data_IF_831497644733
#
_entry.id   IF_831497644733
#
_cell.length_a   1.000
_cell.length_b   1.000
_cell.length_c   1.000
_cell.angle_alpha   90.00
_cell.angle_beta   90.00
_cell.angle_gamma   90.00
#
_symmetry.space_group_name_H-M   'P 1'
#
loop_
_entity.id
_entity.type
_entity.pdbx_description
1 polymer ?
#
# COMPACT_ATOMS: atom_id res chain seq x y z
N UNK A 1 -31.43 -3.71 -29.20
CA UNK A 1 -29.94 -3.89 -28.49
C UNK A 1 -29.99 -2.72 -27.44
N UNK A 2 -29.53 -3.15 -26.30
CA UNK A 2 -29.80 -2.26 -25.01
C UNK A 2 -28.20 -1.87 -25.19
N UNK A 3 -27.69 -0.34 -25.21
CA UNK A 3 -26.46 0.39 -25.07
C UNK A 3 -25.88 -0.50 -23.75
N UNK A 4 -24.56 -0.87 -23.98
CA UNK A 4 -23.70 -1.51 -22.73
C UNK A 4 -23.80 0.09 -21.56
N UNK A 5 -24.18 -0.14 -20.62
CA UNK A 5 -23.93 0.48 -19.36
C UNK A 5 -22.94 1.39 -19.37
N UNK A 6 -23.09 2.92 -19.24
CA UNK A 6 -21.77 3.85 -18.93
C UNK A 6 -21.91 4.10 -17.53
N UNK A 7 -20.71 3.94 -17.34
CA UNK A 7 -20.35 4.29 -15.42
C UNK A 7 -19.54 5.53 -15.73
N UNK A 8 -20.11 6.31 -14.30
CA UNK A 8 -19.16 7.39 -13.85
C UNK A 8 -17.83 7.50 -13.66
N UNK A 9 -17.85 6.33 -13.27
CA UNK A 9 -16.54 6.06 -12.64
C UNK A 9 -15.63 4.37 -13.63
N UNK A 10 -14.80 4.77 -13.69
CA UNK A 10 -14.03 2.91 -13.83
C UNK A 10 -12.76 2.81 -12.79
N UNK A 11 -12.79 2.29 -11.92
CA UNK A 11 -11.59 1.83 -11.07
C UNK A 11 -10.87 0.61 -11.66
N UNK A 12 -9.63 0.60 -11.93
CA UNK A 12 -9.02 -0.57 -12.25
C UNK A 12 -7.45 -1.00 -11.03
N UNK A 13 -7.81 -1.63 -10.73
CA UNK A 13 -6.95 -2.40 -9.67
C UNK A 13 -7.63 -2.25 -8.30
N UNK A 14 -8.05 -3.35 -7.64
CA UNK A 14 -9.24 -4.00 -6.64
C UNK A 14 -8.01 -4.03 -5.37
N UNK A 15 -6.96 -3.24 -5.57
CA UNK A 15 -6.00 -3.17 -4.15
C UNK A 15 -6.78 -2.37 -2.95
N UNK A 16 -6.18 -1.96 -2.10
CA UNK A 16 -6.38 -1.02 -0.98
C UNK A 16 -7.03 0.39 -1.46
N UNK A 17 -5.96 0.54 -2.22
CA UNK A 17 -6.29 2.57 -2.69
C UNK A 17 -7.63 2.16 -3.70
N UNK A 18 -7.16 1.40 -4.69
CA UNK A 18 -8.35 0.92 -5.48
C UNK A 18 -9.81 1.00 -4.89
N UNK A 19 -10.21 -0.04 -3.61
CA UNK A 19 -11.32 0.04 -3.37
C UNK A 19 -11.73 0.69 -2.25
N UNK A 20 -10.96 1.56 -1.69
CA UNK A 20 -11.30 2.50 -0.89
C UNK A 20 -11.69 3.22 -1.84
N UNK A 21 -11.06 3.87 -3.06
CA UNK A 21 -11.49 5.20 -4.27
C UNK A 21 -12.73 5.04 -4.36
N UNK A 22 -13.02 3.36 -4.55
CA UNK A 22 -14.44 2.68 -5.20
C UNK A 22 -15.45 3.26 -3.76
N UNK A 23 -15.70 3.06 -2.87
CA UNK A 23 -15.94 3.24 -1.79
C UNK A 23 -16.70 5.07 -1.82
N UNK A 24 -15.15 5.68 -1.83
CA UNK A 24 -15.77 6.86 -1.76
C UNK A 24 -16.77 7.37 -3.10
N UNK A 25 -16.34 7.11 -3.66
CA UNK A 25 -16.58 7.51 -5.21
C UNK A 25 -18.47 7.13 -5.53
N UNK A 26 -18.25 5.70 -4.75
CA UNK A 26 -20.01 5.18 -4.72
C UNK A 26 -20.87 5.69 -3.44
N UNK A 27 -20.45 5.85 -2.31
CA UNK A 27 -20.80 7.15 -1.34
C UNK A 27 -21.39 8.53 -1.68
N UNK A 28 -20.68 8.72 -2.69
CA UNK A 28 -20.89 10.06 -3.64
C UNK A 28 -22.43 9.92 -4.10
N UNK A 29 -23.39 8.93 -4.90
CA UNK A 29 -24.14 8.52 -5.77
C UNK A 29 -23.66 8.29 -6.85
N UNK A 30 -22.22 8.28 -7.32
CA UNK A 30 -21.81 7.49 -8.67
C UNK A 30 -21.80 6.49 -9.12
N UNK A 31 -21.85 5.92 -10.28
CA UNK A 31 -22.20 4.59 -10.68
C UNK A 31 -20.90 4.00 -10.98
N UNK A 32 -20.40 3.09 -10.44
CA UNK A 32 -18.88 2.51 -10.38
C UNK A 32 -18.43 1.27 -10.35
N UNK A 33 -17.85 0.90 -11.66
CA UNK A 33 -17.78 -0.01 -11.47
C UNK A 33 -15.78 -0.43 -10.81
N UNK A 34 -15.78 -1.20 -10.54
CA UNK A 34 -13.94 -2.03 -10.01
C UNK A 34 -13.57 -3.32 -10.97
N UNK A 35 -12.62 -3.20 -11.54
CA UNK A 35 -12.15 -3.89 -12.42
C UNK A 35 -10.61 -4.61 -11.49
N UNK A 36 -10.51 -6.38 -11.40
CA UNK A 36 -9.34 -6.39 -10.35
C UNK A 36 -9.23 -7.85 -10.41
N UNK A 37 -7.82 -8.88 -10.69
CA UNK A 37 -8.08 -10.00 -10.33
C UNK A 37 -8.09 -10.78 -8.93
N UNK A 38 -8.82 -11.88 -9.18
CA UNK A 38 -8.72 -12.36 -7.85
C UNK A 38 -7.23 -12.57 -6.74
N UNK A 39 -7.15 -12.93 -5.90
CA UNK A 39 -5.61 -13.36 -5.38
C UNK A 39 -5.83 -14.48 -5.80
N UNK A 40 -4.38 -14.60 -6.16
CA UNK A 40 -4.02 -16.43 -6.91
C UNK A 40 -4.08 -17.33 -5.59
N UNK A 41 -4.44 -18.78 -5.85
CA UNK A 41 -4.12 -20.03 -5.36
C UNK A 41 -2.33 -20.02 -4.05
N UNK A 42 -1.90 -19.69 -5.03
CA UNK A 42 -0.22 -20.02 -4.84
C UNK A 42 0.39 -18.86 -5.76
N UNK A 43 1.48 -18.09 -5.70
CA UNK A 43 2.71 -17.69 -6.22
C UNK A 43 3.48 -18.37 -7.38
N UNK A 44 3.91 -19.64 -7.24
CA UNK A 44 5.07 -20.60 -7.80
C UNK A 44 4.95 -20.71 -9.59
N UNK A 45 3.54 -20.48 -9.68
CA UNK A 45 2.90 -21.09 -10.82
C UNK A 45 1.87 -19.29 -11.66
N UNK A 46 2.42 -18.53 -10.78
CA UNK A 46 1.58 -17.27 -11.32
C UNK A 46 2.42 -16.61 -12.04
N UNK A 47 1.21 -16.24 -13.32
CA UNK A 47 1.85 -15.24 -14.27
C UNK A 47 1.35 -13.66 -14.30
N UNK A 48 0.67 -13.46 -13.77
CA UNK A 48 -0.73 -12.00 -13.24
C UNK A 48 0.09 -11.40 -12.64
N UNK A 49 -0.54 -10.09 -11.98
CA UNK A 49 -0.33 -8.79 -11.83
C UNK A 49 -0.63 -9.80 -9.67
N UNK A 50 0.94 -9.52 -8.81
CA UNK A 50 1.07 -9.72 -7.47
C UNK A 50 0.62 -8.10 -6.80
N UNK A 51 -0.90 -8.37 -6.36
CA UNK A 51 -1.05 -7.25 -5.45
C UNK A 51 -0.36 -7.02 -3.91
N UNK A 52 0.14 -6.25 -3.52
CA UNK A 52 1.04 -5.59 -2.00
C UNK A 52 -0.15 -6.16 -0.82
N UNK A 53 -0.95 -6.38 -1.37
CA UNK A 53 -2.01 -6.68 -0.24
C UNK A 53 -2.28 -8.36 0.24
N UNK A 54 -1.70 -9.08 -0.48
CA UNK A 54 -2.23 -10.68 -0.94
C UNK A 54 -1.42 -11.10 0.90
N UNK A 55 -1.34 -10.26 2.09
CA UNK A 55 -0.92 -10.82 3.00
C UNK A 55 -1.49 -10.96 4.39
N UNK A 56 -1.50 -11.05 5.34
CA UNK A 56 -2.22 -10.70 6.64
C UNK A 56 -1.56 -10.02 8.00
N UNK A 57 -0.63 -9.47 7.87
CA UNK A 57 -0.08 -8.02 8.52
C UNK A 57 0.30 -7.56 7.88
N UNK A 58 0.07 -5.97 8.52
CA UNK A 58 0.72 -4.80 8.36
C UNK A 58 0.82 -3.82 9.22
N UNK A 59 2.02 -3.73 10.08
CA UNK A 59 2.14 -2.46 10.91
C UNK A 59 1.64 -0.93 10.41
N UNK A 60 0.76 -0.50 10.88
CA UNK A 60 -0.16 0.76 11.01
C UNK A 60 0.22 1.89 12.05
N UNK A 61 0.80 2.62 11.54
CA UNK A 61 1.26 3.63 13.32
C UNK A 61 1.32 5.27 12.01
N UNK A 62 1.75 6.18 12.75
CA UNK A 62 1.97 7.66 11.96
C UNK A 62 3.68 8.13 12.60
N UNK A 63 4.26 6.96 13.12
CA UNK A 63 5.41 7.37 12.93
C UNK A 63 6.40 7.34 11.90
N UNK A 64 6.01 8.66 11.03
CA UNK A 64 6.66 8.61 9.30
C UNK A 64 8.16 10.31 9.44
N UNK A 65 8.98 9.85 8.71
CA UNK A 65 9.20 11.18 8.57
C UNK A 65 9.01 12.01 7.58
N UNK A 66 8.72 11.73 6.36
CA UNK A 66 7.40 12.54 5.60
C UNK A 66 5.79 12.81 6.56
N UNK A 67 6.02 13.73 7.15
CA UNK A 67 4.23 14.14 7.87
C UNK A 67 3.24 13.78 7.08
N UNK A 68 3.35 14.35 5.72
CA UNK A 68 2.20 14.05 5.05
C UNK A 68 1.82 12.63 4.80
N UNK A 69 3.01 11.39 4.91
CA UNK A 69 2.06 10.39 5.17
C UNK A 69 1.73 9.83 6.42
N UNK A 70 2.22 10.55 7.43
CA UNK A 70 1.81 10.63 9.48
C UNK A 70 0.34 10.72 9.21
N UNK A 71 0.05 11.95 8.47
CA UNK A 71 -1.69 12.46 7.94
C UNK A 71 -2.23 11.86 7.60
N UNK A 72 -1.96 11.04 6.68
CA UNK A 72 -2.75 10.61 5.89
C UNK A 72 -3.23 9.05 6.05
N UNK A 73 -2.31 8.15 7.24
CA UNK A 73 -2.61 7.70 8.00
C UNK A 73 -3.57 7.81 9.29
N UNK A 74 -3.24 8.78 9.73
CA UNK A 74 -4.07 9.64 11.17
C UNK A 74 -5.37 9.92 10.15
N UNK A 75 -5.91 10.44 9.36
CA UNK A 75 -7.23 10.26 8.22
C UNK A 75 -8.10 9.15 8.65
N UNK A 76 -6.89 7.97 7.80
CA UNK A 76 -7.66 6.61 7.28
C UNK A 76 -7.64 5.66 8.79
N UNK A 77 -7.16 5.91 10.14
CA UNK A 77 -7.28 5.48 11.07
C UNK A 77 -8.52 5.98 11.81
N UNK A 78 -8.86 7.12 11.66
CA UNK A 78 -9.98 7.63 12.49
C UNK A 78 -11.64 7.04 11.78
N UNK A 79 -11.47 6.44 10.50
CA UNK A 79 -12.26 5.70 9.65
C UNK A 79 -12.53 4.41 9.88
N UNK A 80 -11.23 3.75 9.76
CA UNK A 80 -11.53 2.14 10.30
C UNK A 80 -12.64 1.55 11.03
N UNK A 81 -13.09 2.54 12.33
CA UNK A 81 -14.06 1.76 13.20
C UNK A 81 -15.45 1.88 12.64
N UNK A 82 -15.31 2.93 11.97
CA UNK A 82 -16.98 3.27 11.13
C UNK A 82 -16.75 2.31 9.83
N UNK A 83 -15.95 2.34 9.22
CA UNK A 83 -16.03 0.80 8.24
C UNK A 83 -16.11 -0.35 8.53
N UNK A 84 -15.51 -0.91 9.96
CA UNK A 84 -15.90 -2.10 10.06
C UNK A 84 -16.94 -2.19 10.36
N UNK A 85 -17.95 -1.35 11.47
CA UNK A 85 -19.24 -1.40 12.11
C UNK A 85 -20.34 -1.56 11.28
N UNK A 86 -19.79 -0.75 9.52
CA UNK A 86 -21.02 -1.09 8.77
C UNK A 86 -20.90 -2.41 7.81
N UNK A 87 -19.33 -2.81 7.89
CA UNK A 87 -19.30 -3.96 7.26
C UNK A 87 -19.10 -5.18 7.93
N UNK A 88 -19.26 -5.39 9.17
CA UNK A 88 -19.16 -6.39 9.97
C UNK A 88 -17.29 -7.36 9.80
N UNK A 89 -16.87 -6.53 8.90
CA UNK A 89 -15.37 -7.21 8.88
C UNK A 89 -14.26 -6.33 10.15
N UNK A 90 -14.03 -7.40 10.33
CA UNK A 90 -12.52 -6.88 11.28
C UNK A 90 -11.47 -7.03 10.49
N UNK A 91 -10.41 -6.40 10.88
CA UNK A 91 -9.54 -5.64 9.72
C UNK A 91 -8.30 -5.18 10.37
N UNK A 92 -8.03 -4.67 12.07
CA UNK A 92 -7.55 -3.82 12.57
C UNK A 92 -7.22 -5.10 13.91
N UNK A 93 -5.88 -4.83 14.29
CA UNK A 93 -5.60 -5.45 16.01
C UNK A 93 -5.14 -4.72 16.68
N UNK A 94 -5.44 -3.88 17.66
CA UNK A 94 -4.81 -3.00 17.97
C UNK A 94 -2.83 -3.20 19.07
N UNK A 95 -2.01 -3.15 18.59
CA UNK A 95 -0.79 -3.45 18.95
C UNK A 95 0.19 -1.67 19.47
N UNK A 96 1.00 -1.93 20.23
CA UNK A 96 2.43 -0.57 20.30
C UNK A 96 2.73 -0.83 18.99
N UNK A 97 3.09 0.54 18.09
CA UNK A 97 3.97 0.09 17.09
C UNK A 97 5.27 0.93 17.82
N UNK A 98 6.32 0.46 17.35
CA UNK A 98 7.47 0.84 17.67
C UNK A 98 8.59 1.47 16.84
N UNK A 99 9.51 2.68 16.95
CA UNK A 99 10.63 2.73 16.43
C UNK A 99 11.88 2.15 17.40
N UNK A 100 12.64 1.42 16.84
CA UNK A 100 14.12 1.38 17.57
C UNK A 100 14.87 1.20 16.59
N UNK A 101 16.33 2.00 17.23
CA UNK A 101 17.48 2.22 16.15
C UNK A 101 19.00 2.67 17.10
N UNK A 102 19.93 2.88 16.91
CA UNK A 102 20.98 3.10 17.91
C UNK A 102 20.98 4.88 17.79
N UNK A 103 21.52 5.26 19.04
CA UNK A 103 21.41 6.56 19.72
C UNK A 103 21.96 7.40 18.57
N UNK A 104 23.30 6.97 18.07
CA UNK A 104 24.21 7.64 17.31
C UNK A 104 24.20 7.31 15.79
N UNK A 105 22.85 6.32 15.11
CA UNK A 105 22.26 6.34 13.83
C UNK A 105 22.42 8.32 13.01
N UNK A 106 22.01 9.00 13.86
CA UNK A 106 21.34 10.19 12.94
C UNK A 106 22.97 10.82 12.29
N UNK A 107 22.50 10.84 11.71
CA UNK A 107 23.15 11.19 10.01
C UNK A 107 23.68 10.41 8.94
N UNK A 108 23.54 8.83 8.38
CA UNK A 108 23.22 8.13 7.52
C UNK A 108 22.16 7.88 6.95
N UNK A 109 22.19 7.61 6.15
CA UNK A 109 20.83 7.54 4.97
C UNK A 109 19.76 6.94 5.38
N UNK A 110 20.20 5.83 6.25
CA UNK A 110 19.06 4.54 7.03
C UNK A 110 18.66 5.43 8.55
N UNK A 111 19.88 6.07 8.94
CA UNK A 111 19.50 6.92 10.19
C UNK A 111 18.46 7.81 9.92
N UNK A 112 18.13 8.66 8.66
CA UNK A 112 17.19 9.38 8.27
C UNK A 112 15.76 9.56 8.46
N UNK A 113 15.60 7.95 8.34
CA UNK A 113 14.09 6.81 8.35
C UNK A 113 13.78 6.83 9.74
N UNK A 114 14.51 6.56 11.16
CA UNK A 114 14.71 6.22 12.17
C UNK A 114 15.18 7.34 13.10
N UNK A 115 15.19 8.64 12.98
CA UNK A 115 15.20 9.51 13.27
C UNK A 115 14.16 9.73 14.66
N UNK A 116 14.58 9.51 16.14
CA UNK A 116 13.84 9.23 16.99
C UNK A 116 13.04 10.53 17.36
N UNK A 117 13.37 11.84 17.30
CA UNK A 117 12.89 12.84 18.07
C UNK A 117 12.03 13.08 16.72
N UNK A 118 12.90 13.57 15.63
CA UNK A 118 11.72 13.87 14.09
C UNK A 118 10.45 12.79 14.25
N UNK A 119 10.40 11.81 14.77
CA UNK A 119 9.24 10.65 14.31
C UNK A 119 8.19 11.12 15.29
N UNK A 120 8.77 11.35 16.60
CA UNK A 120 8.50 11.87 17.89
C UNK A 120 7.52 13.08 17.50
N UNK A 121 8.12 14.19 16.98
CA UNK A 121 7.77 15.82 16.91
C UNK A 121 6.67 15.39 15.90
N UNK A 122 6.94 15.01 15.03
CA UNK A 122 5.71 14.82 13.72
C UNK A 122 4.47 14.02 14.29
N UNK A 123 4.62 13.05 15.10
CA UNK A 123 3.46 12.36 15.89
C UNK A 123 2.93 12.89 16.51
N UNK A 124 3.16 13.72 17.52
CA UNK A 124 2.68 14.96 18.51
C UNK A 124 2.13 16.07 17.25
N UNK A 125 2.61 16.34 16.34
CA UNK A 125 1.47 17.58 15.61
C UNK A 125 0.85 17.38 15.22
N UNK A 126 0.60 15.73 15.01
CA UNK A 126 -0.56 15.04 14.74
C UNK A 126 -1.61 14.49 15.44
N UNK A 127 -1.02 15.01 16.84
CA UNK A 127 -1.88 14.85 17.67
C UNK A 127 -2.20 13.43 18.49
N UNK A 128 -1.04 12.40 18.08
CA UNK A 128 -0.98 11.58 18.48
C UNK A 128 0.00 10.81 19.76
N UNK A 129 -0.65 9.93 20.84
CA UNK A 129 0.53 10.00 21.59
C UNK A 129 1.42 9.41 21.86
N UNK A 130 2.77 9.38 21.84
CA UNK A 130 3.87 8.86 21.57
C UNK A 130 4.99 9.23 23.05
N UNK A 131 5.75 8.44 23.49
CA UNK A 131 7.10 8.10 24.48
C UNK A 131 7.92 7.59 23.69
N UNK A 132 9.25 8.41 23.92
CA UNK A 132 10.48 8.65 24.18
C UNK A 132 11.17 7.71 24.78
N UNK A 133 12.15 6.49 24.12
CA UNK A 133 12.46 5.37 25.16
C UNK A 133 13.67 5.33 24.66
N UNK A 134 15.02 5.68 26.18
CA UNK A 134 16.27 4.78 26.23
C UNK A 134 16.28 3.68 26.12
N UNK A 135 17.73 3.33 26.47
CA UNK A 135 18.01 1.94 26.49
C UNK A 135 17.40 1.13 27.75
N UNK A 136 17.48 2.00 29.11
CA UNK A 136 16.87 1.54 30.21
C UNK A 136 14.50 1.32 29.87
N UNK A 137 14.69 2.26 29.36
CA UNK A 137 12.94 2.67 29.03
C UNK A 137 12.71 1.84 28.09
N UNK A 138 13.29 1.09 27.15
CA UNK A 138 13.30 -0.22 26.19
C UNK A 138 13.21 -1.28 27.29
N UNK A 139 13.66 -1.49 27.98
CA UNK A 139 14.08 -2.83 28.70
C UNK A 139 12.84 -2.92 29.41
N UNK A 140 12.48 -1.92 30.50
CA UNK A 140 11.52 -1.65 31.70
C UNK A 140 10.14 -1.92 30.75
N UNK A 141 10.12 -1.32 29.69
CA UNK A 141 8.76 -1.69 28.70
C UNK A 141 8.74 -2.92 28.32
N UNK A 142 9.55 -3.98 27.38
CA UNK A 142 9.66 -4.84 27.37
C UNK A 142 10.40 -5.87 27.50
N UNK A 143 10.39 -6.28 29.02
CA UNK A 143 11.47 -7.43 29.70
C UNK A 143 11.71 -8.29 28.46
N UNK A 144 11.02 -8.87 28.01
CA UNK A 144 11.16 -10.02 27.03
C UNK A 144 11.52 -10.14 25.96
N UNK A 145 12.29 -8.57 25.50
CA UNK A 145 12.48 -8.60 24.18
C UNK A 145 14.16 -7.73 25.02
N UNK A 146 15.21 -8.50 23.62
CA UNK A 146 16.40 -7.78 24.14
C UNK A 146 16.91 -6.71 22.84
N UNK A 147 16.52 -5.74 22.51
CA UNK A 147 17.46 -4.95 21.74
C UNK A 147 18.79 -4.74 22.03
N UNK A 148 19.68 -4.11 21.04
CA UNK A 148 21.34 -3.66 21.30
C UNK A 148 21.57 -2.79 22.77
N UNK A 149 22.90 -3.16 23.00
CA UNK A 149 23.20 -1.31 23.72
C UNK A 149 23.09 -0.77 23.10
N UNK A 150 22.70 0.63 23.69
CA UNK A 150 22.76 2.01 23.32
C UNK A 150 21.19 2.33 22.26
N UNK A 151 20.88 1.33 21.74
CA UNK A 151 19.65 1.71 21.14
C UNK A 151 18.32 2.34 22.07
N UNK A 152 17.91 3.45 21.38
CA UNK A 152 16.59 3.81 21.69
C UNK A 152 15.28 3.72 20.71
N UNK A 153 14.37 4.26 21.11
CA UNK A 153 13.16 4.33 20.60
C UNK A 153 12.06 5.10 20.84
N UNK A 154 10.87 5.19 19.70
CA UNK A 154 9.92 6.07 20.20
C UNK A 154 8.71 4.94 20.44
N UNK A 155 8.03 5.00 20.78
CA UNK A 155 6.38 4.21 20.84
C UNK A 155 5.34 4.75 20.62
N UNK A 156 4.29 4.15 20.00
CA UNK A 156 3.40 4.86 19.70
C UNK A 156 2.19 3.56 20.41
N UNK A 157 1.51 3.72 21.80
CA UNK A 157 1.01 3.11 22.16
C UNK A 157 -0.23 2.67 21.14
N UNK A 158 -0.95 3.66 20.55
CA UNK A 158 -2.13 3.63 19.94
C UNK A 158 -2.14 2.74 18.61
N UNK A 159 -1.12 1.99 18.57
CA UNK A 159 -0.95 1.46 16.93
C UNK A 159 -1.81 0.15 17.02
N UNK A 160 -1.66 0.05 15.26
CA UNK A 160 -2.44 -1.33 15.33
C UNK A 160 -1.33 -1.99 14.05
N UNK A 161 -2.47 -3.08 13.99
CA UNK A 161 -1.94 -4.22 12.84
C UNK A 161 -2.64 -4.00 11.34
N UNK A 162 -2.92 -3.63 10.27
CA UNK A 162 -4.01 -4.14 9.97
C UNK A 162 -3.88 -5.15 8.76
N UNK A 163 -5.13 -6.38 8.85
CA UNK A 163 -4.86 -6.91 8.16
C UNK A 163 -5.06 -6.62 6.33
N UNK A 164 -4.66 -6.74 5.29
CA UNK A 164 -4.50 -6.07 4.27
C UNK A 164 -5.75 -6.63 3.00
N UNK A 165 -5.91 -7.94 3.54
CA UNK A 165 -6.49 -9.04 2.81
C UNK A 165 -8.36 -8.34 3.29
N UNK A 166 -8.27 -8.16 4.68
CA UNK A 166 -9.74 -8.14 5.46
C UNK A 166 -10.12 -6.37 5.40
N UNK A 167 -9.01 -5.48 5.19
CA UNK A 167 -9.08 -4.14 4.45
C UNK A 167 -10.29 -4.53 3.00
N UNK A 168 -9.21 -4.75 2.26
CA UNK A 168 -9.71 -4.72 0.29
C UNK A 168 -11.49 -5.00 0.95
N UNK A 169 -11.55 -6.63 1.61
CA UNK A 169 -12.72 -7.17 1.62
C UNK A 169 -13.62 -6.18 2.11
N UNK A 170 -13.61 -5.46 3.08
CA UNK A 170 -14.37 -4.29 4.08
C UNK A 170 -14.45 -3.04 3.01
N UNK A 171 -13.32 -2.57 2.59
CA UNK A 171 -14.00 -1.36 1.47
C UNK A 171 -14.63 -1.96 0.49
N UNK A 172 -14.93 -3.44 -0.21
CA UNK A 172 -15.31 -3.77 -1.11
C UNK A 172 -16.53 -3.59 -0.57
N UNK A 173 -16.81 -4.44 0.00
CA UNK A 173 -18.25 -4.32 0.84
C UNK A 173 -18.71 -3.05 0.83
N UNK A 174 -18.12 -2.64 1.48
CA UNK A 174 -18.86 -1.13 1.48
C UNK A 174 -19.35 -0.10 0.49
N UNK A 175 -18.37 -0.17 -0.94
CA UNK A 175 -18.45 0.04 -2.07
C UNK A 175 -19.66 -0.37 -2.84
N UNK A 176 -20.09 -2.43 -2.84
CA UNK A 176 -20.97 -2.77 -2.77
C UNK A 176 -22.43 -2.50 -2.24
N UNK A 177 -22.32 -2.09 -1.35
CA UNK A 177 -23.54 -1.60 -0.39
C UNK A 177 -23.77 -0.42 -0.87
N UNK A 178 -22.75 0.40 -1.33
CA UNK A 178 -23.29 1.79 -2.00
C UNK A 178 -23.66 1.91 -3.40
N UNK A 179 -23.66 0.45 -4.21
CA UNK A 179 -24.26 0.45 -5.64
C UNK A 179 -22.85 0.19 -6.59
N UNK A 180 -21.49 0.12 -6.13
CA UNK A 180 -20.42 -0.24 -7.20
C UNK A 180 -20.40 -1.83 -7.58
N UNK A 181 -20.41 -2.07 -8.71
CA UNK A 181 -19.94 -3.22 -9.16
C UNK A 181 -18.41 -3.95 -9.32
N UNK A 182 -18.22 -5.04 -9.01
CA UNK A 182 -17.31 -5.72 -9.11
C UNK A 182 -16.61 -6.33 -10.29
N UNK A 183 -15.86 -6.48 -10.92
CA UNK A 183 -15.20 -7.84 -12.44
C UNK A 183 -14.21 -7.93 -12.22
N UNK A 184 -14.14 -9.26 -11.77
CA UNK A 184 -12.69 -10.38 -11.47
C UNK A 184 -12.04 -10.59 -12.74
N UNK A 185 -11.25 -9.52 -12.91
CA UNK A 185 -10.47 -9.62 -14.62
C UNK A 185 -9.27 -8.58 -14.54
N UNK A 186 -8.26 -9.09 -15.48
CA UNK A 186 -7.19 -8.19 -15.84
C UNK A 186 -7.71 -7.23 -17.04
N UNK A 187 -7.58 -5.94 -16.61
CA UNK A 187 -7.53 -4.86 -18.07
C UNK A 187 -6.34 -4.53 -18.60
N UNK A 188 -6.16 -5.09 -19.96
CA UNK A 188 -4.91 -4.97 -20.97
C UNK A 188 -5.43 -3.51 -21.70
N UNK A 189 -5.74 -2.81 -21.84
CA UNK A 189 -6.22 -1.75 -22.43
C UNK A 189 -7.06 -0.68 -22.14
N UNK A 190 -6.69 0.72 -22.64
CA UNK A 190 -7.59 1.59 -22.32
C UNK A 190 -7.72 2.39 -23.89
N UNK A 191 -9.23 2.44 -24.11
CA UNK A 191 -9.15 2.91 -25.84
C UNK A 191 -10.15 4.42 -25.58
N UNK A 192 -10.00 5.01 -26.75
CA UNK A 192 -10.91 6.18 -26.71
C UNK A 192 -10.25 7.54 -26.31
N UNK A 193 -10.67 9.08 -25.66
CA UNK A 193 -9.91 10.06 -25.73
C UNK A 193 -8.69 10.46 -26.21
N UNK A 194 -8.57 10.48 -27.66
CA UNK A 194 -7.70 11.20 -28.46
C UNK A 194 -8.07 12.58 -28.45
N UNK A 195 -8.12 13.44 -27.68
CA UNK A 195 -8.71 14.67 -28.16
C UNK A 195 -6.91 15.31 -28.36
N UNK A 196 -5.69 14.60 -29.27
CA UNK A 196 -4.99 15.26 -29.83
C UNK A 196 -4.77 16.18 -31.19
N UNK A 197 -5.62 17.16 -31.18
CA UNK A 197 -5.75 17.91 -32.41
C UNK A 197 -4.55 18.15 -33.13
N UNK A 198 -4.39 17.37 -34.13
CA UNK A 198 -3.50 18.73 -35.64
C UNK A 198 -5.06 18.99 -35.83
N UNK A 199 -4.59 20.55 -36.16
CA UNK A 199 -5.03 21.87 -36.31
C UNK A 199 -4.98 21.69 -37.88
N UNK A 200 -6.12 21.25 -38.80
CA UNK A 200 -6.35 21.99 -39.86
C UNK A 200 -7.43 21.77 -40.27
N UNK A 201 -7.70 23.17 -40.40
CA UNK A 201 -8.82 23.38 -40.27
C UNK A 201 -9.67 23.39 -42.07
N UNK A 202 -11.54 23.42 -41.94
CA UNK A 202 -12.11 23.45 -42.59
C UNK A 202 -13.29 23.67 -41.90
N UNK A 203 -13.91 24.83 -42.11
CA UNK A 203 -15.02 25.29 -41.54
C UNK A 203 -16.70 24.69 -42.24
N UNK A 204 -17.23 23.53 -42.03
CA UNK A 204 -18.55 23.46 -41.97
C UNK A 204 -19.49 23.27 -40.87
N UNK A 205 -20.12 24.58 -41.01
CA UNK A 205 -21.13 24.26 -39.68
C UNK A 205 -22.65 23.18 -40.41
N UNK A 206 -22.81 21.92 -39.79
CA UNK A 206 -23.74 21.47 -39.57
C UNK A 206 -23.85 21.15 -38.22
N UNK A 207 -25.36 21.90 -37.42
CA UNK A 207 -25.98 21.37 -36.22
C UNK A 207 -26.65 20.54 -36.13
N UNK A 208 -25.78 18.78 -35.49
CA UNK A 208 -27.11 18.23 -34.91
C UNK A 208 -26.30 17.72 -33.62
N UNK A 209 -27.15 18.17 -32.54
CA UNK A 209 -27.53 18.00 -31.30
C UNK A 209 -27.80 16.64 -30.55
N UNK A 210 -26.59 15.50 -30.88
CA UNK A 210 -26.51 14.40 -30.45
C UNK A 210 -25.48 13.46 -30.33
N UNK A 211 -24.43 14.17 -30.05
CA UNK A 211 -22.61 13.47 -29.85
C UNK A 211 -21.91 13.86 -28.81
N UNK A 212 -23.00 13.50 -27.31
CA UNK A 212 -22.55 13.18 -25.82
C UNK A 212 -21.70 11.60 -25.61
N UNK A 213 -21.55 11.08 -26.84
CA UNK A 213 -21.01 9.69 -26.58
C UNK A 213 -19.66 9.19 -26.95
N UNK A 214 -19.12 10.20 -27.84
CA UNK A 214 -17.86 10.04 -28.23
C UNK A 214 -16.47 10.23 -27.62
N UNK A 215 -17.16 10.93 -26.30
CA UNK A 215 -15.66 10.93 -25.49
C UNK A 215 -15.74 9.86 -24.13
N UNK A 216 -15.88 9.01 -24.17
CA UNK A 216 -16.33 7.94 -23.09
C UNK A 216 -14.80 7.03 -23.20
N UNK A 217 -14.16 6.83 -22.05
CA UNK A 217 -12.88 5.90 -22.18
C UNK A 217 -13.34 4.46 -22.51
N UNK A 218 -12.97 3.54 -23.03
CA UNK A 218 -13.51 2.30 -23.32
C UNK A 218 -12.25 1.59 -22.82
N UNK A 219 -12.48 0.40 -21.44
CA UNK A 219 -11.99 -0.15 -20.92
C UNK A 219 -11.84 -1.47 -21.41
N UNK A 220 -10.78 -2.13 -21.91
CA UNK A 220 -11.11 -3.91 -22.25
C UNK A 220 -10.36 -4.81 -21.53
N UNK A 221 -10.72 -5.65 -21.12
CA UNK A 221 -10.52 -6.99 -20.14
C UNK A 221 -9.66 -8.04 -20.96
N UNK A 222 -8.96 -8.58 -19.89
CA UNK A 222 -7.98 -10.07 -20.84
C UNK A 222 -9.31 -11.03 -21.27
N UNK A 223 -10.28 -11.05 -20.34
CA UNK A 223 -11.62 -11.50 -20.98
C UNK A 223 -12.13 -11.16 -22.51
N UNK A 224 -11.82 -10.20 -22.80
CA UNK A 224 -12.43 -9.62 -24.21
C UNK A 224 -13.89 -8.79 -23.80
N UNK A 225 -14.06 -7.95 -22.70
CA UNK A 225 -15.09 -7.68 -22.04
C UNK A 225 -14.66 -6.60 -22.66
N UNK A 226 -15.50 -4.99 -23.04
CA UNK A 226 -15.46 -4.12 -23.07
C UNK A 226 -15.97 -3.14 -22.55
N UNK A 227 -16.14 -2.42 -21.55
CA UNK A 227 -16.63 -1.42 -20.49
C UNK A 227 -16.32 0.05 -20.77
N UNK A 228 -16.96 1.03 -20.79
CA UNK A 228 -17.35 2.65 -20.88
C UNK A 228 -17.92 3.04 -19.53
N UNK A 229 -16.63 3.98 -19.51
CA UNK A 229 -16.53 5.08 -18.63
C UNK A 229 -16.40 6.27 -18.91
N UNK A 230 -17.00 7.41 -18.26
CA UNK A 230 -16.52 8.87 -18.38
C UNK A 230 -15.34 9.35 -17.78
N UNK A 231 -14.93 8.66 -16.55
CA UNK A 231 -13.62 8.82 -15.68
C UNK A 231 -13.01 7.23 -15.42
N UNK A 232 -11.65 7.34 -15.77
CA UNK A 232 -10.92 6.18 -15.32
C UNK A 232 -10.06 6.71 -14.29
N UNK A 233 -9.97 5.39 -13.53
CA UNK A 233 -8.93 5.80 -12.33
C UNK A 233 -7.86 4.51 -12.34
N UNK A 234 -6.45 5.01 -11.96
CA UNK A 234 -5.53 3.73 -12.22
C UNK A 234 -5.04 3.47 -10.57
N UNK A 235 -5.21 2.52 -10.43
CA UNK A 235 -4.77 1.93 -8.92
C UNK A 235 -4.12 0.51 -8.48
N UNK A 236 -3.32 0.43 -9.70
CA UNK A 236 -2.45 -0.77 -10.42
C UNK A 236 -1.55 -1.00 -8.97
N UNK A 237 -0.73 -0.14 -8.21
CA UNK A 237 -0.02 0.16 -7.14
C UNK A 237 1.48 -0.06 -8.02
N UNK A 238 2.49 -1.27 -7.73
CA UNK A 238 3.43 -1.97 -8.13
C UNK A 238 3.51 -2.03 -9.42
N UNK A 239 2.11 -2.56 -10.06
CA UNK A 239 2.59 -3.20 -12.04
C UNK A 239 2.45 -1.62 -12.42
N UNK A 240 2.31 -0.71 -11.94
CA UNK A 240 1.82 0.97 -12.61
C UNK A 240 2.22 0.84 -13.92
N UNK A 241 3.58 0.99 -14.06
CA UNK A 241 4.41 1.20 -15.11
C UNK A 241 4.48 -0.19 -16.13
N UNK A 242 4.51 -1.31 -15.63
CA UNK A 242 4.64 -2.41 -16.15
C UNK A 242 3.20 -3.08 -16.67
N UNK A 243 1.61 -1.95 -16.09
CA UNK A 243 0.69 -2.26 -16.97
C UNK A 243 0.10 -2.08 -18.57
N UNK A 244 1.23 -1.00 -18.86
CA UNK A 244 0.80 -1.09 -20.67
C UNK A 244 -0.12 0.16 -20.35
N UNK A 245 -0.84 0.74 -19.26
CA UNK A 245 -1.88 1.68 -19.18
C UNK A 245 -1.75 2.81 -18.97
N UNK A 246 -0.39 3.27 -18.76
CA UNK A 246 0.18 4.69 -19.27
C UNK A 246 0.97 5.34 -20.20
N UNK A 247 0.68 6.44 -20.39
CA UNK A 247 1.26 6.93 -21.62
C UNK A 247 2.70 6.77 -21.61
N UNK A 248 3.75 7.18 -20.34
CA UNK A 248 4.71 6.97 -20.30
C UNK A 248 5.11 6.32 -18.29
N UNK A 249 6.32 5.97 -18.41
CA UNK A 249 6.26 5.93 -17.43
C UNK A 249 6.65 6.64 -16.20
N UNK A 250 5.91 6.28 -14.52
CA UNK A 250 5.98 7.11 -13.74
C UNK A 250 7.63 7.06 -13.10
N UNK A 251 8.38 8.27 -12.30
CA UNK A 251 9.88 8.22 -12.00
C UNK A 251 9.18 7.30 -10.23
N UNK A 252 9.22 6.08 -10.61
CA UNK A 252 8.77 5.31 -9.66
C UNK A 252 9.71 3.60 -10.05
N UNK A 253 10.01 2.99 -8.65
CA UNK A 253 10.32 1.72 -8.85
C UNK A 253 9.94 1.08 -7.96
N UNK A 254 9.94 -0.03 -8.81
CA UNK A 254 9.23 -1.49 -8.55
C UNK A 254 10.28 -2.37 -8.05
N UNK A 255 10.21 -3.08 -6.98
CA UNK A 255 11.36 -3.50 -6.25
C UNK A 255 11.09 -5.11 -5.58
N UNK A 256 11.89 -5.88 -5.86
CA UNK A 256 11.54 -7.53 -5.28
C UNK A 256 11.76 -7.42 -3.86
N UNK A 257 10.86 -7.36 -2.70
CA UNK A 257 11.05 -7.73 -1.03
C UNK A 257 10.66 -9.30 -0.63
N UNK A 258 11.32 -9.42 0.27
CA UNK A 258 11.25 -11.20 1.26
C UNK A 258 10.22 -10.64 2.59
N UNK A 259 9.27 -11.43 2.45
CA UNK A 259 8.46 -11.41 3.82
C UNK A 259 9.43 -12.74 4.08
N UNK A 260 9.65 -13.22 5.75
CA UNK A 260 9.99 -14.36 6.33
C UNK A 260 8.94 -14.20 7.47
N UNK A 261 8.56 -15.38 7.10
CA UNK A 261 6.87 -15.89 8.27
C UNK A 261 7.91 -17.30 9.31
N UNK A 262 8.39 -16.62 10.44
CA UNK A 262 8.78 -17.77 11.44
C UNK A 262 7.54 -18.27 12.11
N UNK A 263 7.16 -19.63 12.53
CA UNK A 263 6.37 -20.21 12.98
C UNK A 263 6.72 -20.36 14.57
N UNK A 264 5.54 -19.77 15.23
CA UNK A 264 5.54 -20.31 17.01
C UNK A 264 4.35 -20.80 16.85
N UNK A 265 4.35 -21.39 18.14
CA UNK A 265 3.04 -23.00 19.37
C UNK A 265 2.74 -21.65 20.16
N UNK A 266 3.40 -20.88 20.77
CA UNK A 266 2.88 -19.80 21.77
C UNK A 266 2.61 -18.44 21.39
N UNK A 267 1.75 -18.15 20.86
CA UNK A 267 1.44 -16.88 20.09
C UNK A 267 1.01 -15.46 21.57
N UNK A 268 0.73 -15.84 22.45
CA UNK A 268 -0.22 -15.64 23.76
C UNK A 268 1.40 -15.37 24.52
N UNK A 269 2.14 -15.89 24.77
CA UNK A 269 3.61 -15.71 25.42
C UNK A 269 4.34 -14.56 25.15
N UNK A 270 4.36 -13.99 23.69
CA UNK A 270 5.37 -13.46 22.75
C UNK A 270 4.52 -11.96 22.92
N UNK A 271 5.17 -11.22 24.50
CA UNK A 271 5.07 -9.78 23.81
C UNK A 271 6.04 -8.67 23.11
N UNK A 272 5.89 -8.70 22.09
CA UNK A 272 6.37 -7.95 21.09
C UNK A 272 5.31 -6.76 20.60
N UNK A 273 5.94 -5.87 20.53
CA UNK A 273 5.41 -4.55 19.67
C UNK A 273 5.76 -4.73 18.30
N UNK A 274 4.39 -4.13 17.51
CA UNK A 274 4.98 -4.21 15.43
C UNK A 274 5.87 -3.05 15.53
N UNK A 275 7.40 -3.65 15.39
CA UNK A 275 8.32 -2.79 15.42
C UNK A 275 9.41 -2.04 14.05
N UNK A 276 9.24 -1.06 13.63
CA UNK A 276 10.69 -0.90 12.97
C UNK A 276 11.68 -1.03 13.61
N UNK A 277 13.00 -1.58 12.99
CA UNK A 277 14.28 -2.05 13.70
C UNK A 277 15.29 -1.83 13.10
N UNK A 278 16.04 -0.73 12.98
CA UNK A 278 17.44 -0.56 12.59
C UNK A 278 18.19 -1.09 14.09
N UNK A 279 18.89 -2.27 13.58
CA UNK A 279 20.05 -3.22 14.52
C UNK A 279 21.14 -2.53 13.94
N UNK A 280 21.63 -2.13 14.56
CA UNK A 280 23.69 -1.90 14.96
C UNK A 280 24.20 -2.83 15.66
N UNK A 281 24.80 -3.45 15.49
CA UNK A 281 25.95 -4.06 16.48
C UNK A 281 27.80 -3.66 15.92
N UNK A 282 29.12 -3.98 17.03
CA UNK A 282 29.76 -2.95 16.63
C UNK A 282 30.26 -1.99 15.72
N UNK A 283 29.16 -1.05 15.65
CA UNK A 283 29.00 0.26 14.32
C UNK A 283 28.80 -0.97 12.82
N UNK A 284 28.11 -1.62 13.20
CA UNK A 284 27.66 -2.38 11.66
C UNK A 284 25.97 -2.40 12.07
N UNK A 285 25.42 -2.30 10.62
CA UNK A 285 24.03 -2.07 10.66
C UNK A 285 24.11 -4.03 10.23
N UNK A 286 23.26 -4.60 10.43
CA UNK A 286 22.87 -5.79 10.51
C UNK A 286 21.79 -6.32 10.15
N UNK A 287 20.53 -5.71 10.51
CA UNK A 287 19.52 -5.52 10.16
C UNK A 287 18.72 -4.16 9.98
N UNK A 288 18.21 -4.28 8.69
CA UNK A 288 16.78 -2.99 8.73
C UNK A 288 15.71 -3.42 8.24
N UNK A 289 14.51 -3.26 9.16
CA UNK A 289 13.36 -3.65 8.65
C UNK A 289 12.33 -3.55 9.87
N UNK A 290 11.23 -4.12 9.28
CA UNK A 290 10.10 -4.26 10.66
C UNK A 290 10.01 -6.37 10.79
N UNK A 291 9.63 -6.05 12.47
CA UNK A 291 9.33 -7.27 12.95
C UNK A 291 8.57 -6.93 13.78
N UNK A 292 7.08 -8.17 13.51
CA UNK A 292 5.83 -7.96 14.01
C UNK A 292 5.67 -8.83 14.40
N UNK A 293 4.96 -8.98 15.81
CA UNK A 293 4.20 -10.28 16.56
C UNK A 293 3.30 -10.55 16.19
N UNK A 294 2.70 -12.09 16.62
CA UNK A 294 2.36 -13.16 15.78
C UNK A 294 1.16 -12.94 15.50
N UNK A 295 1.06 -12.85 13.63
CA UNK A 295 -0.24 -12.89 13.40
C UNK A 295 -0.12 -14.08 12.69
N UNK A 296 -2.14 -14.73 13.08
CA UNK A 296 -2.48 -15.90 12.23
C UNK A 296 -2.70 -15.70 10.59
N UNK A 297 -2.02 -17.05 9.79
CA UNK A 297 -2.61 -17.03 8.53
C UNK A 297 -3.89 -17.49 8.27
N UNK A 298 -4.24 -17.77 7.21
CA UNK A 298 -5.01 -19.10 6.92
C UNK A 298 -5.42 -20.59 6.49
N UNK A 299 -3.92 -20.87 7.32
CA UNK A 299 -3.22 -22.38 7.12
C UNK A 299 -3.43 -22.51 8.97
N UNK A 300 -4.42 -21.79 9.54
CA UNK A 300 -4.58 -21.57 10.92
C UNK A 300 -3.62 -21.36 11.96
N UNK A 301 -2.21 -21.20 11.16
CA UNK A 301 -0.97 -21.63 12.17
C UNK A 301 -0.75 -19.35 12.30
N UNK A 302 0.12 -19.64 13.36
CA UNK A 302 0.49 -18.62 14.20
C UNK A 302 2.27 -18.39 14.11
N UNK A 303 2.57 -17.13 12.86
CA UNK A 303 3.52 -16.55 12.45
C UNK A 303 4.44 -15.40 13.16
N UNK A 304 5.12 -15.03 13.39
CA UNK A 304 6.46 -14.22 13.80
C UNK A 304 6.42 -13.59 12.10
N UNK A 305 6.39 -12.06 11.86
CA UNK A 305 6.92 -11.87 10.49
C UNK A 305 7.94 -10.66 10.65
N UNK A 306 9.48 -10.80 9.51
CA UNK A 306 9.99 -10.04 9.63
C UNK A 306 10.22 -9.93 7.40
N UNK A 307 10.53 -8.90 7.38
CA UNK A 307 10.88 -8.50 6.52
C UNK A 307 11.54 -6.80 6.27
N UNK A 308 12.14 -6.62 5.23
CA UNK A 308 13.33 -5.75 5.31
C UNK A 308 14.84 -5.60 5.09
N UNK A 309 15.28 -7.78 5.30
CA UNK A 309 16.53 -7.81 5.21
C UNK A 309 16.96 -7.86 4.07
N UNK A 310 16.27 -7.76 2.80
CA UNK A 310 16.42 -7.79 1.55
C UNK A 310 15.14 -7.13 0.82
N UNK A 311 15.89 -5.85 -0.03
CA UNK A 311 15.10 -5.19 -0.99
C UNK A 311 15.98 -5.73 -1.91
N UNK A 312 15.34 -6.08 -3.47
CA UNK A 312 16.24 -5.72 -4.88
C UNK A 312 17.14 -4.04 -5.20
N UNK A 313 17.88 -4.40 -5.44
CA UNK A 313 18.73 -3.11 -5.63
C UNK A 313 18.23 -2.62 -7.23
N UNK A 314 18.15 -3.68 -8.10
CA UNK A 314 17.55 -3.65 -9.48
C UNK A 314 16.11 -3.61 -9.60
N UNK A 315 15.25 -2.38 -9.71
CA UNK A 315 13.87 -2.30 -10.57
C UNK A 315 13.52 -3.36 -11.29
N UNK A 316 12.55 -3.74 -10.69
CA UNK A 316 11.58 -4.64 -11.64
C UNK A 316 11.27 -3.91 -12.82
N UNK A 317 11.01 -3.87 -14.06
CA UNK A 317 11.01 -2.87 -15.55
C UNK A 317 9.61 -3.52 -15.99
N UNK A 318 9.58 -4.55 -16.16
CA UNK A 318 8.49 -5.21 -16.65
C UNK A 318 7.21 -6.75 -15.52
N UNK A 319 6.34 -6.53 -16.64
CA UNK A 319 5.09 -7.35 -15.77
C UNK A 319 6.02 -8.61 -15.88
N UNK A 320 6.81 -9.29 -16.81
CA UNK A 320 7.62 -10.77 -16.82
C UNK A 320 8.80 -10.80 -15.87
N UNK A 321 9.38 -9.57 -15.38
CA UNK A 321 10.59 -10.01 -14.35
C UNK A 321 9.83 -9.28 -13.00
N UNK A 322 8.49 -8.75 -12.87
CA UNK A 322 7.98 -9.01 -11.56
C UNK A 322 7.04 -10.27 -11.25
N UNK A 323 6.51 -11.07 -12.61
CA UNK A 323 5.89 -12.32 -12.59
C UNK A 323 7.03 -13.23 -12.22
N UNK A 324 8.03 -13.08 -12.59
CA UNK A 324 9.60 -14.35 -12.38
C UNK A 324 10.08 -14.14 -10.61
N UNK A 325 10.06 -12.83 -10.32
CA UNK A 325 10.55 -12.57 -9.12
C UNK A 325 9.05 -13.10 -8.05
N UNK A 326 7.81 -12.80 -8.19
CA UNK A 326 6.86 -13.58 -7.60
C UNK A 326 7.26 -14.92 -7.19
N UNK A 327 7.52 -15.86 -8.29
CA UNK A 327 7.37 -17.21 -8.51
C UNK A 327 8.59 -17.61 -8.05
N UNK A 328 9.73 -17.08 -7.42
CA UNK A 328 10.58 -17.38 -6.50
C UNK A 328 9.99 -17.88 -5.31
N UNK A 329 9.01 -16.79 -4.80
CA UNK A 329 8.75 -17.10 -3.53
C UNK A 329 9.62 -15.93 -2.42
N UNK A 330 10.73 -15.39 -3.12
CA UNK A 330 10.77 -14.11 -2.65
C UNK A 330 12.61 -15.15 -1.75
N UNK A 331 12.99 -14.27 -1.44
CA UNK A 331 15.24 -14.94 -1.28
C UNK A 331 15.12 -15.54 -0.13
N UNK A 332 15.49 -16.84 -0.23
CA UNK A 332 15.53 -17.66 0.43
C UNK A 332 16.98 -17.24 1.85
N UNK A 333 17.80 -16.75 1.42
CA UNK A 333 18.75 -16.31 2.37
C UNK A 333 18.46 -15.33 3.16
N UNK A 334 17.18 -14.81 3.22
CA UNK A 334 16.22 -14.07 4.50
C UNK A 334 15.81 -14.74 5.14
N UNK A 335 15.68 -16.04 5.55
CA UNK A 335 15.29 -16.70 6.47
C UNK A 335 16.14 -16.73 7.53
N UNK A 336 17.93 -17.09 7.19
CA UNK A 336 18.59 -16.90 8.34
C UNK A 336 18.66 -16.00 9.01
N UNK A 337 18.75 -14.81 8.08
CA UNK A 337 19.09 -13.23 8.50
C UNK A 337 17.64 -13.30 9.92
N UNK A 338 16.74 -13.47 9.11
CA UNK A 338 15.19 -13.44 9.91
C UNK A 338 15.41 -14.36 11.61
N UNK A 339 15.82 -15.64 11.30
CA UNK A 339 16.17 -16.27 12.38
C UNK A 339 17.06 -15.48 13.46
N UNK A 340 18.51 -15.27 12.89
CA UNK A 340 19.11 -14.55 13.85
C UNK A 340 18.84 -13.43 14.54
N UNK A 341 17.67 -12.30 13.89
CA UNK A 341 17.37 -11.22 14.58
C UNK A 341 16.42 -11.45 15.58
N UNK A 342 15.69 -12.83 15.16
CA UNK A 342 14.56 -13.18 16.24
C UNK A 342 15.17 -14.11 17.22
N UNK A 343 16.19 -14.41 16.91
CA UNK A 343 16.63 -15.48 18.10
C UNK A 343 17.41 -14.24 19.20
N UNK A 344 18.17 -13.01 18.66
CA UNK A 344 18.76 -12.43 19.49
C UNK A 344 17.85 -11.33 20.47
N UNK A 345 16.28 -10.64 19.32
CA UNK A 345 15.52 -9.95 20.22
C UNK A 345 14.54 -10.82 20.88
N UNK A 346 14.35 -12.01 20.78
CA UNK A 346 13.73 -12.74 21.65
C UNK A 346 14.07 -14.22 22.39
N UNK A 347 15.28 -14.23 22.89
CA UNK A 347 16.08 -15.42 23.12
C UNK A 347 15.25 -16.49 24.43
N UNK A 348 13.71 -16.43 24.44
CA UNK A 348 12.94 -17.19 25.12
C UNK A 348 12.06 -17.73 24.14
N UNK A 349 11.84 -17.15 23.00
CA UNK A 349 11.03 -17.91 22.20
C UNK A 349 11.47 -19.01 21.42
N UNK A 350 10.56 -20.50 21.44
CA UNK A 350 11.09 -21.13 20.82
C UNK A 350 10.47 -20.84 19.35
N UNK A 351 11.33 -20.63 18.34
CA UNK A 351 11.06 -20.55 17.06
C UNK A 351 10.88 -21.88 15.97
N UNK A 352 9.55 -22.11 15.26
CA UNK A 352 9.48 -23.32 14.84
C UNK A 352 9.82 -22.93 13.17
N UNK A 353 9.10 -23.90 11.96
CA UNK A 353 9.61 -23.53 10.69
C UNK A 353 8.97 -22.00 10.50
N UNK A 354 10.77 -21.75 9.71
CA UNK A 354 10.72 -20.47 8.97
C UNK A 354 10.43 -20.63 7.33
N UNK A 355 9.54 -19.95 6.49
CA UNK A 355 10.05 -19.73 4.94
C UNK A 355 9.59 -18.28 4.39
N UNK A 356 9.53 -18.29 3.41
CA UNK A 356 9.41 -16.85 2.74
C UNK A 356 8.11 -17.08 2.34
N UNK A 357 7.90 -15.58 1.61
CA UNK A 357 6.75 -15.09 0.73
C UNK A 357 7.47 -13.96 -0.23
N UNK A 358 6.80 -13.42 -1.70
CA UNK A 358 7.20 -12.86 -2.46
C UNK A 358 6.59 -11.35 -1.94
N UNK A 359 7.10 -10.25 -1.67
CA UNK A 359 6.78 -9.18 -1.58
C UNK A 359 7.06 -8.01 -3.02
N UNK A 360 6.24 -6.95 -3.16
CA UNK A 360 6.44 -5.73 -3.79
C UNK A 360 6.75 -4.68 -3.36
N UNK A 361 7.90 -4.24 -2.94
CA UNK A 361 7.72 -2.64 -2.62
C UNK A 361 7.94 -1.65 -3.86
N UNK A 362 6.92 -0.43 -4.03
CA UNK A 362 6.94 0.35 -4.99
C UNK A 362 7.58 1.72 -4.11
N UNK A 363 8.27 2.51 -4.60
CA UNK A 363 9.04 3.47 -3.88
C UNK A 363 8.81 4.44 -5.59
N UNK A 364 8.10 5.98 -4.65
CA UNK A 364 7.78 6.79 -5.94
C UNK A 364 9.07 7.61 -5.85
N UNK A 365 9.75 8.89 -6.73
CA UNK A 365 10.68 9.63 -6.60
C UNK A 365 10.99 10.37 -5.47
N UNK A 366 9.33 11.05 -4.65
CA UNK A 366 9.40 11.82 -4.20
C UNK A 366 9.17 11.85 -2.43
N UNK A 367 9.35 10.02 -2.25
CA UNK A 367 8.29 9.53 -1.19
C UNK A 367 7.31 9.89 -0.41
N UNK A 368 6.18 10.30 -1.37
CA UNK A 368 4.84 10.20 -1.25
C UNK A 368 4.17 9.85 -2.34
N UNK A 369 2.66 9.69 -2.00
CA UNK A 369 2.01 8.76 -3.18
C UNK A 369 1.87 9.80 -4.46
N UNK A 370 1.47 9.26 -5.12
CA UNK A 370 1.36 10.47 -6.36
C UNK A 370 -0.16 9.96 -6.41
N UNK A 371 -1.17 10.93 -6.64
CA UNK A 371 -2.35 11.19 -6.88
C UNK A 371 -2.26 12.15 -8.16
N UNK A 372 -2.48 12.10 -8.92
CA UNK A 372 -2.89 13.36 -10.01
C UNK A 372 -3.80 12.56 -11.59
N UNK A 373 -3.74 13.83 -12.60
CA UNK A 373 -4.40 13.26 -13.76
C UNK A 373 -3.42 12.54 -14.47
N UNK A 374 -3.83 12.14 -15.46
CA UNK A 374 -3.10 11.23 -16.21
C UNK A 374 -3.57 12.33 -17.46
N UNK A 375 -4.56 12.29 -17.71
CA UNK A 375 -5.37 13.24 -19.08
C UNK A 375 -6.65 13.74 -18.39
N UNK A 376 -7.60 14.37 -19.13
CA UNK A 376 -9.15 14.88 -18.97
C UNK A 376 -9.78 14.03 -18.03
N UNK A 377 -9.56 12.68 -18.25
CA UNK A 377 -10.97 11.45 -18.14
C UNK A 377 -9.69 10.47 -16.86
N UNK A 378 -8.86 10.46 -16.97
CA UNK A 378 -8.16 9.37 -16.19
C UNK A 378 -6.73 9.97 -15.12
N UNK A 379 -7.16 9.91 -13.72
CA UNK A 379 -6.89 10.02 -12.55
C UNK A 379 -5.74 8.78 -12.55
N UNK A 380 -4.74 8.66 -11.44
CA UNK A 380 -3.86 7.55 -11.07
C UNK A 380 -3.73 8.19 -9.33
N UNK A 381 -3.98 7.03 -9.12
CA UNK A 381 -3.20 6.69 -7.75
C UNK A 381 -2.51 5.53 -7.19
N UNK A 382 -0.92 5.78 -6.60
CA UNK A 382 -0.25 4.77 -6.15
C UNK A 382 0.65 5.30 -5.19
N UNK A 383 0.44 4.44 -4.23
CA UNK A 383 1.56 4.37 -3.04
C UNK A 383 2.07 3.05 -2.99
N UNK A 384 3.01 2.55 -2.54
CA UNK A 384 4.11 1.17 -2.26
C UNK A 384 4.13 0.96 -0.61
N UNK A 385 4.75 1.61 0.19
CA UNK A 385 5.06 1.10 0.75
C UNK A 385 4.19 1.21 2.27
N UNK A 386 3.68 2.39 1.87
CA UNK A 386 2.49 2.74 3.21
C UNK A 386 0.76 2.55 2.41
N UNK A 387 0.92 1.82 1.51
CA UNK A 387 -0.34 2.02 0.65
C UNK A 387 -1.53 1.02 1.51
N UNK A 388 -1.38 0.62 2.49
CA UNK A 388 -2.69 -0.10 3.49
C UNK A 388 -2.97 0.77 4.50
N UNK A 389 -1.97 1.42 5.02
CA UNK A 389 -2.33 2.31 6.53
C UNK A 389 -2.98 3.65 6.09
N UNK A 390 -2.44 4.13 4.48
CA UNK A 390 -3.01 5.33 4.57
C UNK A 390 -3.98 5.03 3.24
N UNK A 391 -4.49 3.97 2.20
CA UNK A 391 -5.16 3.75 1.54
C UNK A 391 -6.89 4.35 1.77
N UNK A 392 -7.24 4.17 2.71
CA UNK A 392 -8.72 4.88 2.68
C UNK A 392 -8.57 6.67 2.64
N UNK A 393 -7.64 6.95 3.00
CA UNK A 393 -7.42 8.78 2.71
C UNK A 393 -6.73 8.66 1.08
N UNK A 394 -6.15 8.10 0.62
CA UNK A 394 -5.34 8.23 -0.15
C UNK A 394 -6.67 7.78 -1.36
N UNK A 395 -7.85 6.99 -0.93
CA UNK A 395 -8.94 6.68 -2.22
C UNK A 395 -9.76 7.88 -2.23
N UNK A 396 -9.76 8.30 -0.81
CA UNK A 396 -10.73 9.66 -0.41
C UNK A 396 -10.61 10.83 -1.35
N UNK A 397 -9.21 11.23 -1.53
CA UNK A 397 -8.46 11.98 -1.95
C UNK A 397 -8.52 11.90 -3.64
N UNK A 398 -8.01 10.63 -4.41
CA UNK A 398 -8.12 10.19 -5.20
C UNK A 398 -9.82 10.16 -6.10
N UNK A 399 -10.86 9.66 -5.46
CA UNK A 399 -12.36 10.03 -5.81
C UNK A 399 -12.40 11.45 -5.55
N UNK A 400 -12.10 12.57 -5.00
CA UNK A 400 -12.58 13.61 -4.53
C UNK A 400 -11.70 14.39 -6.03
N UNK A 401 -10.84 14.16 -6.57
CA UNK A 401 -10.05 14.26 -7.83
C UNK A 401 -10.41 13.75 -9.01
N UNK A 402 -11.31 12.34 -9.32
CA UNK A 402 -11.72 12.01 -10.14
C UNK A 402 -13.40 12.49 -10.41
N UNK A 403 -14.05 12.83 -9.12
CA UNK A 403 -15.33 13.07 -9.25
C UNK A 403 -15.32 14.83 -9.55
N UNK A 404 -14.76 15.21 -9.18
CA UNK A 404 -14.63 16.61 -9.55
C UNK A 404 -13.69 17.41 -10.08
N UNK A 405 -12.52 16.96 -10.71
CA UNK A 405 -11.74 17.41 -11.62
C UNK A 405 -10.92 18.17 -10.91
N UNK A 406 -10.72 18.44 -9.74
CA UNK A 406 -9.78 19.57 -8.73
C UNK A 406 -9.59 19.32 -7.41
N UNK A 407 -8.52 19.75 -7.11
CA UNK A 407 -7.81 19.31 -5.80
C UNK A 407 -8.78 20.17 -4.61
N UNK A 408 -9.42 19.73 -3.95
CA UNK A 408 -10.07 19.94 -3.01
C UNK A 408 -9.72 20.35 -1.20
N UNK A 409 -8.62 18.88 -1.22
CA UNK A 409 -7.77 19.16 0.09
C UNK A 409 -6.93 20.49 0.26
N UNK A 410 -7.14 20.70 1.79
CA UNK A 410 -6.12 21.13 2.38
C UNK A 410 -4.75 20.88 2.20
N UNK A 411 -4.32 20.05 1.66
CA UNK A 411 -3.22 19.59 1.49
C UNK A 411 -2.40 20.29 0.28
N UNK A 412 -1.07 20.74 0.49
CA UNK A 412 -0.39 21.27 -1.19
C UNK A 412 -0.31 19.66 -1.69
N UNK A 413 -1.42 20.45 -2.73
CA UNK A 413 -1.66 19.64 -4.39
C UNK A 413 -0.13 19.14 -4.95
N UNK A 414 0.67 19.95 -4.97
CA UNK A 414 2.00 19.70 -5.64
C UNK A 414 3.00 18.13 -4.88
N UNK A 415 2.77 18.22 -3.48
CA UNK A 415 3.15 16.98 -3.05
C UNK A 415 2.90 15.79 -3.45
N UNK A 416 1.10 15.66 -4.17
CA UNK A 416 0.52 14.35 -4.71
C UNK A 416 1.02 14.26 -6.10
N UNK A 417 2.09 15.40 -7.14
CA UNK A 417 1.80 15.24 -8.29
C UNK A 417 2.71 14.39 -8.58
N UNK A 418 2.11 13.63 -10.02
CA UNK A 418 3.32 12.42 -10.18
C UNK A 418 4.56 13.07 -10.94
N UNK A 419 5.20 12.24 -10.87
CA UNK A 419 6.37 12.60 -11.65
C UNK A 419 6.68 11.44 -12.48
N UNK A 420 7.10 12.00 -13.66
CA UNK A 420 6.70 11.25 -15.07
C UNK A 420 8.57 11.19 -15.21
N UNK A 421 8.88 9.53 -16.58
CA UNK A 421 10.09 9.67 -16.90
C UNK A 421 10.78 10.42 -17.66
N UNK A 422 12.01 10.89 -18.04
CA UNK A 422 12.48 11.52 -18.95
C UNK A 422 11.85 10.27 -20.41
#
# INVERSE_FOLDING_TARGET
MTADPTYDHIVIGAGPIGAATARHLAERGDSVLVIGPEEPAGFADHQGTWAGHYDQGRMCHVLEIPVVTGMLTTRSIRRFPELTRRTGVEFTTGVECLSVNPADAAGDAAGEWFDRDVLAANARDLGVDVHLLDEEGLRRRYPAVRFEPGHVGVVQPGGMIVNPRALVRAELAAASAAGAVLVRDEVVALEGGAGGGDDSGDDDDNNDDNNHNDDDKVVVTAGGVRLRGRSIVLALGAAVNASGLLPRPLQLFTLGATVVLVEVDDPGGIDLPATMYLKHRDGAQQFGGVVMPPVRYPDGRWYLKVAGSSVRETPLGSAEEIASWVRTGGASADVDDALAVLTDLLPGVRLGRAHTRPCLVCATSTNHPYIDRVDDRTVLAVEGERGVMAADEIGRLTADLAATGRWTDPLPRDVFRARWAA
#
